data_IF_823264559685
#
_entry.id   IF_823264559685
#
_cell.length_a   1.000
_cell.length_b   1.000
_cell.length_c   1.000
_cell.angle_alpha   90.00
_cell.angle_beta   90.00
_cell.angle_gamma   90.00
#
_symmetry.space_group_name_H-M   'P 1'
#
loop_
_entity.id
_entity.type
_entity.pdbx_description
1 polymer ?
#
# COMPACT_ATOMS: atom_id res chain seq x y z
N UNK A 1 49.37 49.54 39.51
CA UNK A 1 49.51 50.61 38.32
C UNK A 1 49.23 48.97 37.34
N UNK A 2 48.46 48.65 36.95
CA UNK A 2 48.27 47.26 36.19
C UNK A 2 47.50 47.73 35.27
N UNK A 3 48.09 47.13 34.20
CA UNK A 3 46.81 47.53 33.04
C UNK A 3 46.01 46.02 32.85
N UNK A 4 45.05 47.04 32.08
CA UNK A 4 43.51 46.41 31.65
C UNK A 4 44.13 45.74 30.03
N UNK A 5 44.66 44.52 30.28
CA UNK A 5 44.48 43.77 28.26
C UNK A 5 43.00 43.35 27.94
N UNK A 6 41.85 43.82 27.35
CA UNK A 6 41.14 44.02 26.67
C UNK A 6 41.08 43.04 25.35
N UNK A 7 40.50 41.84 25.46
CA UNK A 7 40.81 41.01 24.21
C UNK A 7 39.34 41.29 23.43
N UNK A 8 39.94 41.34 22.23
CA UNK A 8 38.31 41.67 21.40
C UNK A 8 38.10 40.17 20.76
N UNK A 9 36.33 40.35 20.98
CA UNK A 9 35.23 39.16 20.95
C UNK A 9 34.97 39.25 19.46
N UNK A 10 35.72 38.15 18.79
CA UNK A 10 35.13 37.58 17.48
C UNK A 10 33.97 37.14 17.55
N UNK A 11 32.83 37.69 16.85
CA UNK A 11 32.14 37.83 16.16
C UNK A 11 32.03 36.29 15.36
N UNK A 12 31.35 35.42 16.13
CA UNK A 12 30.91 34.06 15.27
C UNK A 12 29.51 34.33 13.94
N UNK A 13 30.05 34.68 13.13
CA UNK A 13 28.87 34.48 12.05
C UNK A 13 28.30 33.23 12.05
N UNK A 14 27.13 33.32 13.21
CA UNK A 14 26.25 32.03 12.88
C UNK A 14 25.37 32.09 11.69
N UNK A 15 25.11 31.13 10.64
CA UNK A 15 24.35 30.56 9.46
C UNK A 15 23.01 31.28 10.37
N UNK A 16 22.18 31.91 9.77
CA UNK A 16 20.76 32.54 10.39
C UNK A 16 20.13 31.77 9.31
N UNK A 17 19.67 30.14 9.95
CA UNK A 17 18.85 29.09 9.56
C UNK A 17 16.79 30.26 9.16
N UNK A 18 16.84 30.09 8.23
CA UNK A 18 15.92 30.79 7.57
C UNK A 18 15.33 29.69 8.36
N UNK A 19 13.80 29.70 8.97
CA UNK A 19 12.81 29.30 9.64
C UNK A 19 11.95 28.55 8.73
N UNK A 20 12.47 27.75 7.92
CA UNK A 20 11.20 26.79 7.17
C UNK A 20 10.44 26.63 7.86
N UNK A 21 9.36 27.12 7.68
CA UNK A 21 7.82 26.77 8.00
C UNK A 21 7.34 25.50 7.37
N UNK A 22 7.62 24.45 8.17
CA UNK A 22 7.33 23.17 7.63
C UNK A 22 5.88 22.94 7.98
N UNK A 23 4.98 23.70 6.37
CA UNK A 23 3.72 23.31 6.31
C UNK A 23 3.45 21.82 6.62
N UNK A 24 2.94 21.12 7.87
CA UNK A 24 2.61 19.92 8.06
C UNK A 24 1.26 19.96 7.57
N UNK A 25 1.19 19.29 6.49
CA UNK A 25 0.40 18.40 5.68
C UNK A 25 -1.18 18.54 6.27
N UNK A 26 -2.16 18.92 5.77
CA UNK A 26 -3.52 19.38 7.15
C UNK A 26 -3.81 18.26 6.25
N UNK A 27 -4.20 17.48 7.74
CA UNK A 27 -4.93 16.03 7.37
C UNK A 27 -6.17 15.97 6.23
N UNK A 28 -6.46 15.31 5.39
CA UNK A 28 -7.01 14.88 4.31
C UNK A 28 -8.33 14.92 4.57
N UNK A 29 -8.70 16.55 4.21
CA UNK A 29 -10.47 16.36 4.64
C UNK A 29 -11.37 15.51 4.55
N UNK A 30 -12.24 14.71 5.49
CA UNK A 30 -12.84 13.72 5.26
C UNK A 30 -14.23 14.14 4.51
N UNK A 31 -14.80 13.39 3.02
CA UNK A 31 -15.59 14.26 2.49
C UNK A 31 -16.91 14.42 3.11
N UNK A 32 -17.51 15.61 3.03
CA UNK A 32 -19.20 15.01 3.77
C UNK A 32 -20.04 14.85 2.72
N UNK A 33 -20.39 13.73 3.57
CA UNK A 33 -21.00 12.74 2.69
C UNK A 33 -22.49 13.64 3.21
N UNK A 34 -23.42 14.44 1.96
CA UNK A 34 -24.53 14.47 2.29
C UNK A 34 -25.65 13.27 2.43
N UNK A 35 -26.53 13.67 3.41
CA UNK A 35 -27.40 12.31 3.64
C UNK A 35 -28.65 12.54 2.33
N UNK A 36 -29.18 11.69 1.79
CA UNK A 36 -29.98 11.16 0.81
C UNK A 36 -31.22 12.18 0.84
N UNK A 37 -31.26 12.98 1.68
CA UNK A 37 -32.73 14.12 1.81
C UNK A 37 -32.08 15.60 2.02
N UNK A 38 -30.64 16.19 1.50
CA UNK A 38 -30.44 16.84 1.04
C UNK A 38 -30.44 17.42 -0.07
N UNK A 39 -30.87 18.45 -0.84
CA UNK A 39 -31.22 18.98 -2.31
C UNK A 39 -29.45 19.59 -2.66
N UNK A 40 -29.38 18.59 -3.58
CA UNK A 40 -28.26 18.97 -3.76
C UNK A 40 -28.37 20.80 -4.93
N UNK A 41 -27.71 22.04 -4.25
CA UNK A 41 -27.66 22.80 -5.29
C UNK A 41 -27.01 22.53 -6.72
N UNK A 42 -28.30 22.54 -7.75
CA UNK A 42 -27.65 22.00 -9.31
C UNK A 42 -26.11 23.08 -9.74
N UNK A 43 -25.45 21.84 -10.17
CA UNK A 43 -24.25 22.25 -10.69
C UNK A 43 -24.15 22.98 -11.77
N UNK A 44 -23.07 24.23 -12.25
CA UNK A 44 -23.90 24.51 -13.52
C UNK A 44 -22.75 23.87 -14.93
N UNK A 45 -22.62 22.71 -14.90
CA UNK A 45 -22.92 21.50 -15.66
C UNK A 45 -24.01 20.31 -15.95
N UNK A 46 -24.84 20.65 -14.84
CA UNK A 46 -26.35 19.92 -14.83
C UNK A 46 -27.06 19.80 -16.23
N UNK A 47 -26.86 19.35 -17.24
CA UNK A 47 -27.47 19.65 -18.28
C UNK A 47 -27.13 20.20 -20.19
N UNK A 48 -25.86 20.99 -19.59
CA UNK A 48 -25.24 21.45 -21.47
C UNK A 48 -24.68 20.14 -21.77
N UNK A 49 -24.99 19.69 -22.88
CA UNK A 49 -24.08 19.40 -23.72
C UNK A 49 -23.30 19.98 -24.21
N UNK A 50 -22.24 20.41 -23.58
CA UNK A 50 -20.63 21.48 -24.06
C UNK A 50 -20.14 20.16 -25.35
N UNK A 51 -20.33 21.01 -26.77
CA UNK A 51 -19.59 20.35 -27.58
C UNK A 51 -17.28 20.73 -27.23
N UNK A 52 -17.17 19.37 -27.14
CA UNK A 52 -15.53 19.23 -26.34
C UNK A 52 -14.83 20.37 -27.27
N UNK A 53 -13.88 21.03 -26.28
CA UNK A 53 -13.48 22.25 -27.32
C UNK A 53 -12.01 21.26 -28.07
N UNK A 54 -12.25 21.87 -29.56
CA UNK A 54 -11.12 21.60 -30.12
C UNK A 54 -10.13 22.33 -30.24
N UNK A 55 -9.60 22.65 -29.45
CA UNK A 55 -8.55 23.67 -28.81
C UNK A 55 -6.99 22.64 -28.39
N UNK A 56 -7.33 21.71 -29.13
CA UNK A 56 -5.76 20.47 -28.57
C UNK A 56 -5.50 20.15 -30.40
N UNK A 57 -6.16 20.49 -31.03
CA UNK A 57 -5.47 20.21 -32.72
C UNK A 57 -4.26 21.04 -33.05
N UNK A 58 -3.16 20.97 -32.16
CA UNK A 58 -2.00 21.65 -33.09
C UNK A 58 -1.65 20.50 -33.13
N UNK A 59 -0.50 20.37 -34.46
CA UNK A 59 -0.15 18.79 -34.27
C UNK A 59 1.53 19.09 -34.40
N UNK A 60 1.97 17.43 -33.96
CA UNK A 60 2.94 17.28 -33.71
C UNK A 60 3.99 17.04 -32.20
N UNK A 61 4.29 16.07 -32.25
CA UNK A 61 5.04 15.47 -31.32
C UNK A 61 4.56 15.24 -29.64
N UNK A 62 3.76 14.27 -29.62
CA UNK A 62 3.91 13.52 -28.57
C UNK A 62 3.54 11.68 -28.53
N UNK A 63 4.17 11.07 -28.21
CA UNK A 63 3.68 9.99 -28.48
C UNK A 63 2.66 9.08 -28.21
N UNK A 64 1.66 8.30 -28.90
CA UNK A 64 0.52 8.25 -28.69
C UNK A 64 0.28 6.67 -27.77
N UNK A 65 1.40 6.88 -26.45
CA UNK A 65 1.04 5.16 -25.85
C UNK A 65 0.75 4.59 -24.75
N UNK A 66 -0.41 6.09 -24.81
CA UNK A 66 -1.11 5.51 -22.89
C UNK A 66 -3.02 6.05 -23.18
N UNK A 67 -3.37 6.58 -24.32
CA UNK A 67 -4.84 6.69 -24.28
C UNK A 67 -5.32 5.51 -26.07
N UNK A 68 -5.63 4.56 -25.81
CA UNK A 68 -6.29 3.74 -26.88
C UNK A 68 -7.54 4.67 -27.18
N UNK A 69 -7.62 5.83 -27.96
CA UNK A 69 -8.51 6.72 -28.81
C UNK A 69 -9.26 5.88 -29.54
N UNK A 70 -11.03 5.81 -29.65
CA UNK A 70 -11.57 4.87 -30.63
C UNK A 70 -11.26 5.37 -32.10
N UNK A 71 -10.46 3.99 -32.68
CA UNK A 71 -9.84 4.20 -34.31
C UNK A 71 -10.80 3.67 -34.99
N UNK A 72 -10.73 4.07 -36.33
CA UNK A 72 -11.95 3.77 -37.57
C UNK A 72 -10.90 3.58 -38.35
N UNK A 73 -10.52 2.09 -38.80
CA UNK A 73 -9.91 1.96 -40.21
C UNK A 73 -10.82 1.52 -41.36
N UNK A 74 -10.02 1.76 -42.54
CA UNK A 74 -10.70 1.37 -43.96
C UNK A 74 -10.93 -0.22 -44.35
N UNK A 75 -11.59 -1.06 -44.27
CA UNK A 75 -11.61 -2.32 -45.30
C UNK A 75 -11.86 -1.68 -46.22
N UNK A 76 -11.50 -2.78 -47.58
CA UNK A 76 -11.58 -2.75 -49.07
C UNK A 76 -12.97 -2.43 -49.38
N UNK A 77 -13.27 -1.63 -49.88
CA UNK A 77 -14.81 -1.16 -49.96
C UNK A 77 -15.73 -0.39 -48.89
N UNK A 78 -16.29 -0.43 -48.91
CA UNK A 78 -17.70 0.86 -48.19
C UNK A 78 -17.20 0.08 -46.36
N UNK A 79 -16.69 -0.83 -46.20
CA UNK A 79 -16.32 -1.46 -44.91
C UNK A 79 -15.87 -0.78 -43.66
N UNK A 80 -15.92 -0.34 -42.92
CA UNK A 80 -15.28 0.26 -41.62
C UNK A 80 -15.11 -0.65 -40.78
N UNK A 81 -13.89 -0.86 -39.99
CA UNK A 81 -13.48 -1.37 -38.66
C UNK A 81 -13.45 -0.10 -37.87
N UNK A 82 -14.40 -0.83 -36.46
CA UNK A 82 -14.70 0.06 -35.89
C UNK A 82 -13.57 -0.15 -34.01
N UNK A 83 -12.58 0.19 -33.93
CA UNK A 83 -11.95 -0.71 -32.63
C UNK A 83 -12.42 0.69 -31.41
N UNK A 84 -13.53 0.51 -30.59
CA UNK A 84 -14.25 0.75 -29.69
C UNK A 84 -13.76 0.13 -28.35
N UNK A 85 -12.46 0.65 -27.89
CA UNK A 85 -12.47 -0.21 -26.21
C UNK A 85 -12.87 0.50 -25.45
N UNK A 86 -13.83 -0.32 -24.40
CA UNK A 86 -14.90 -0.16 -23.23
C UNK A 86 -14.06 0.98 -22.76
N UNK A 87 -15.16 2.02 -22.15
CA UNK A 87 -14.61 3.77 -21.99
C UNK A 87 -14.12 3.01 -20.55
N UNK A 88 -14.65 2.11 -19.53
CA UNK A 88 -14.61 1.76 -18.17
C UNK A 88 -13.03 0.42 -18.37
N UNK A 89 -12.81 0.18 -17.01
CA UNK A 89 -11.65 -0.49 -16.78
C UNK A 89 -11.84 -1.81 -17.06
N UNK A 90 -10.47 -2.22 -17.86
CA UNK A 90 -10.47 -3.39 -18.64
C UNK A 90 -11.92 -4.34 -18.00
N UNK A 91 -12.57 -5.08 -18.76
CA UNK A 91 -13.89 -5.86 -18.52
C UNK A 91 -13.02 -6.81 -18.33
N UNK A 92 -13.42 -7.53 -17.41
CA UNK A 92 -13.01 -8.64 -16.62
C UNK A 92 -13.54 -9.96 -17.29
N UNK A 93 -13.31 -10.20 -18.65
CA UNK A 93 -13.82 -11.07 -19.28
C UNK A 93 -12.45 -12.27 -19.60
N UNK A 94 -11.04 -11.62 -19.34
CA UNK A 94 -10.20 -12.46 -19.55
C UNK A 94 -9.63 -13.52 -18.33
N UNK A 95 -10.42 -13.41 -17.44
CA UNK A 95 -10.08 -14.47 -16.03
C UNK A 95 -8.34 -13.79 -15.64
N UNK A 96 -8.05 -12.75 -16.10
CA UNK A 96 -6.83 -12.17 -15.46
C UNK A 96 -6.80 -11.16 -15.07
N UNK A 97 -6.71 -11.14 -13.52
CA UNK A 97 -6.31 -10.36 -12.78
C UNK A 97 -5.75 -8.72 -13.17
N UNK A 98 -6.06 -7.82 -13.60
CA UNK A 98 -5.76 -6.52 -14.02
C UNK A 98 -4.39 -5.88 -13.30
N UNK A 99 -3.64 -5.51 -13.95
CA UNK A 99 -2.46 -5.10 -13.40
C UNK A 99 -1.86 -4.49 -12.31
N UNK A 100 -3.18 -3.26 -12.04
CA UNK A 100 -3.48 -2.62 -11.37
C UNK A 100 -3.45 -3.50 -10.07
N UNK A 101 -4.40 -4.53 -9.82
CA UNK A 101 -4.87 -5.82 -9.02
C UNK A 101 -3.35 -6.37 -8.21
N UNK A 102 -2.90 -6.84 -9.67
CA UNK A 102 -1.45 -7.50 -9.50
C UNK A 102 -0.83 -6.68 -8.74
N UNK A 103 -0.77 -5.34 -9.27
CA UNK A 103 0.52 -4.52 -8.43
C UNK A 103 0.18 -4.13 -7.00
N UNK A 104 -1.42 -3.96 -6.16
CA UNK A 104 -1.81 -3.08 -5.68
C UNK A 104 -1.39 -4.95 -4.44
N UNK A 105 -1.43 -6.49 -4.97
CA UNK A 105 -1.31 -7.66 -4.27
C UNK A 105 0.34 -7.96 -3.91
N UNK A 106 0.87 -6.89 -4.88
CA UNK A 106 2.52 -6.83 -4.78
C UNK A 106 3.29 -7.96 -5.76
N UNK A 107 2.38 -8.15 -6.60
CA UNK A 107 3.24 -8.81 -8.16
C UNK A 107 4.11 -7.84 -8.71
N UNK A 108 5.16 -8.34 -9.37
CA UNK A 108 6.10 -7.57 -10.26
C UNK A 108 5.05 -7.53 -11.93
N UNK A 109 4.20 -6.40 -12.50
CA UNK A 109 3.60 -6.19 -13.35
C UNK A 109 4.53 -5.65 -13.89
N UNK A 110 5.29 -5.98 -15.03
CA UNK A 110 5.46 -4.84 -16.22
C UNK A 110 5.10 -4.10 -16.45
N UNK A 111 5.13 -3.24 -15.95
CA UNK A 111 4.40 -1.37 -16.31
C UNK A 111 5.57 -1.23 -17.21
N UNK A 112 4.84 -0.82 -18.59
CA UNK A 112 5.81 -0.50 -19.33
C UNK A 112 6.64 0.88 -18.87
N UNK A 113 7.94 0.45 -18.58
CA UNK A 113 9.34 1.04 -18.99
C UNK A 113 9.33 2.48 -18.31
N UNK A 114 8.85 3.37 -17.91
CA UNK A 114 8.08 4.72 -17.44
C UNK A 114 8.35 4.89 -15.75
N UNK A 115 7.65 3.78 -15.55
CA UNK A 115 6.95 3.39 -14.00
C UNK A 115 7.71 2.77 -13.22
N UNK A 116 9.42 2.82 -12.64
CA UNK A 116 9.66 2.00 -11.94
C UNK A 116 8.80 2.38 -10.72
N UNK A 117 7.78 1.60 -10.58
CA UNK A 117 7.06 1.88 -9.13
C UNK A 117 8.06 0.85 -8.19
N UNK A 118 8.14 1.25 -6.73
CA UNK A 118 8.84 0.35 -6.22
C UNK A 118 8.07 -0.38 -5.61
N UNK A 119 8.53 -1.90 -6.05
CA UNK A 119 7.69 -3.34 -5.29
C UNK A 119 7.70 -3.08 -3.97
N UNK A 120 6.43 -2.95 -3.39
CA UNK A 120 5.63 -2.39 -1.96
C UNK A 120 6.21 -4.15 -0.65
N UNK A 121 6.83 -4.78 -1.39
CA UNK A 121 7.48 -5.62 -0.66
C UNK A 121 8.54 -6.56 -1.15
N UNK A 122 9.85 -6.57 -1.34
CA UNK A 122 10.79 -7.74 -1.76
C UNK A 122 9.74 -9.23 -1.58
N UNK A 123 10.19 -9.96 -2.74
CA UNK A 123 9.78 -11.41 -3.01
C UNK A 123 10.67 -12.12 -2.11
N UNK A 124 10.20 -12.39 -0.93
CA UNK A 124 11.08 -13.32 0.05
C UNK A 124 11.09 -14.58 -1.15
N UNK A 125 12.24 -14.91 -1.45
CA UNK A 125 12.46 -16.50 -1.98
C UNK A 125 11.69 -17.40 -1.38
N UNK A 126 10.36 -17.78 -1.91
CA UNK A 126 9.66 -18.74 -1.57
C UNK A 126 10.41 -20.26 -2.15
N UNK A 127 10.89 -20.49 -1.71
CA UNK A 127 11.56 -21.80 -1.89
C UNK A 127 13.37 -21.97 -1.48
N UNK A 128 13.62 -21.35 -0.91
CA UNK A 128 15.15 -21.99 -0.14
C UNK A 128 14.62 -22.12 1.21
N UNK A 129 14.01 -23.16 1.77
CA UNK A 129 14.26 -23.93 2.38
C UNK A 129 14.87 -24.21 3.11
N UNK A 130 15.71 -23.29 3.77
CA UNK A 130 17.17 -24.07 4.65
C UNK A 130 16.23 -24.95 5.82
N UNK A 131 16.67 -26.40 5.65
CA UNK A 131 16.21 -27.11 6.70
C UNK A 131 16.99 -27.11 8.03
N UNK A 132 16.09 -27.28 8.98
CA UNK A 132 16.68 -26.82 10.54
C UNK A 132 17.43 -28.48 10.42
N UNK A 133 18.71 -28.11 11.46
CA UNK A 133 18.93 -29.34 11.42
C UNK A 133 18.34 -30.09 12.80
N UNK A 134 18.64 -31.46 12.91
CA UNK A 134 17.93 -32.25 14.21
C UNK A 134 18.10 -31.70 15.31
N UNK A 135 19.54 -31.27 15.62
CA UNK A 135 19.64 -30.02 16.80
C UNK A 135 19.02 -28.64 17.05
N UNK A 136 18.61 -28.52 15.96
CA UNK A 136 17.68 -26.92 15.64
C UNK A 136 16.40 -27.28 16.16
N UNK A 137 16.11 -28.60 15.40
CA UNK A 137 14.41 -29.16 15.68
C UNK A 137 14.56 -29.43 17.32
N UNK A 138 15.20 -30.12 17.87
CA UNK A 138 15.20 -30.57 19.26
C UNK A 138 14.93 -29.05 20.22
N UNK A 139 15.80 -28.32 19.95
CA UNK A 139 15.60 -27.01 20.84
C UNK A 139 14.19 -26.26 20.22
N UNK A 140 14.17 -26.40 19.44
CA UNK A 140 12.93 -25.36 18.91
C UNK A 140 11.55 -26.47 20.05
N UNK A 141 11.41 -27.48 19.92
CA UNK A 141 10.28 -28.33 20.56
C UNK A 141 10.47 -27.91 21.62
N UNK A 142 11.94 -28.03 22.63
CA UNK A 142 11.95 -27.52 24.12
C UNK A 142 11.82 -26.45 24.48
N UNK A 143 12.00 -25.10 23.23
CA UNK A 143 11.95 -23.95 23.68
C UNK A 143 10.28 -23.78 23.72
N UNK A 144 9.45 -24.56 22.73
CA UNK A 144 8.38 -24.35 22.38
C UNK A 144 7.33 -24.74 23.72
N UNK A 145 7.67 -25.92 24.22
CA UNK A 145 7.52 -26.64 25.44
C UNK A 145 7.24 -25.99 26.21
N UNK A 146 8.76 -24.92 26.57
CA UNK A 146 9.05 -24.16 27.73
C UNK A 146 8.37 -22.79 27.39
N UNK A 147 7.27 -22.64 26.29
CA UNK A 147 6.56 -21.53 26.11
C UNK A 147 6.98 -20.22 25.44
N UNK A 148 8.37 -20.51 24.84
CA UNK A 148 8.80 -19.42 24.34
C UNK A 148 7.93 -18.74 23.03
N UNK A 149 7.72 -17.65 22.78
CA UNK A 149 7.21 -16.94 21.32
C UNK A 149 8.23 -17.53 20.08
N UNK A 150 7.47 -17.52 19.21
CA UNK A 150 8.57 -17.90 17.63
C UNK A 150 9.17 -16.70 17.43
N UNK A 151 9.41 -15.56 17.85
CA UNK A 151 10.76 -14.07 17.91
C UNK A 151 11.19 -14.63 18.89
N UNK A 152 11.06 -15.52 20.24
CA UNK A 152 12.41 -15.62 20.90
C UNK A 152 13.05 -16.65 21.06
N UNK A 153 12.13 -17.87 19.88
CA UNK A 153 13.23 -18.86 19.58
C UNK A 153 14.04 -18.37 18.41
N UNK A 154 13.25 -17.81 17.85
CA UNK A 154 14.49 -17.07 16.94
C UNK A 154 15.70 -16.29 16.46
N UNK A 155 15.46 -15.64 18.29
CA UNK A 155 16.94 -14.68 18.84
C UNK A 155 17.66 -15.70 19.44
N UNK A 156 16.94 -16.38 20.21
CA UNK A 156 17.90 -17.35 21.16
C UNK A 156 18.37 -18.73 19.90
N UNK A 157 18.00 -19.34 18.86
CA UNK A 157 19.15 -19.86 17.65
C UNK A 157 19.58 -19.03 16.63
N UNK A 158 19.29 -17.97 16.83
CA UNK A 158 19.75 -16.83 16.06
C UNK A 158 19.98 -17.46 14.66
N UNK A 159 18.42 -18.08 14.23
CA UNK A 159 17.82 -18.31 13.03
C UNK A 159 17.63 -17.17 11.89
N UNK A 160 18.39 -17.02 10.70
CA UNK A 160 17.39 -16.14 9.85
C UNK A 160 15.81 -15.93 10.39
N UNK A 161 15.53 -13.94 10.11
CA UNK A 161 13.86 -14.10 10.07
C UNK A 161 13.15 -14.10 9.15
N UNK A 162 13.32 -14.47 7.79
CA UNK A 162 12.66 -15.74 7.13
C UNK A 162 12.52 -16.98 7.71
N UNK A 163 13.33 -17.48 8.88
CA UNK A 163 12.82 -19.05 8.92
C UNK A 163 11.55 -19.26 10.52
N UNK A 164 11.22 -17.84 10.49
CA UNK A 164 10.14 -17.39 11.73
C UNK A 164 8.86 -18.70 11.33
N UNK A 165 8.47 -18.04 10.41
CA UNK A 165 7.20 -18.95 9.85
C UNK A 165 7.43 -20.35 9.81
N UNK A 166 8.32 -21.08 9.62
CA UNK A 166 8.90 -22.28 9.91
C UNK A 166 8.94 -22.80 11.00
N UNK A 167 8.79 -22.24 12.17
CA UNK A 167 9.02 -22.54 13.18
C UNK A 167 7.35 -23.12 14.10
N UNK A 168 6.37 -22.94 13.26
CA UNK A 168 5.57 -23.24 14.08
C UNK A 168 4.80 -24.80 12.70
N UNK A 169 5.75 -25.42 12.08
CA UNK A 169 5.37 -26.78 11.35
C UNK A 169 6.73 -27.51 11.58
N UNK A 170 7.54 -27.44 12.65
CA UNK A 170 8.56 -27.68 13.50
C UNK A 170 7.44 -28.53 14.94
N UNK A 171 7.29 -27.05 15.61
CA UNK A 171 6.70 -27.29 17.13
C UNK A 171 5.47 -26.08 16.75
N UNK A 172 4.43 -26.57 16.95
CA UNK A 172 2.77 -26.31 17.18
C UNK A 172 3.02 -26.21 19.04
N UNK A 173 2.50 -24.60 19.14
CA UNK A 173 1.59 -24.29 20.16
C UNK A 173 0.96 -25.03 20.78
N UNK A 174 0.93 -25.16 22.39
CA UNK A 174 -0.50 -25.85 23.17
C UNK A 174 -1.10 -25.24 23.17
N UNK A 175 -2.11 -26.53 22.98
CA UNK A 175 -3.54 -25.26 22.77
C UNK A 175 -4.07 -24.63 23.96
N UNK A 176 -3.89 -24.75 25.07
CA UNK A 176 -3.58 -23.79 26.27
C UNK A 176 -3.61 -22.82 26.22
N UNK A 177 -2.36 -22.16 25.46
CA UNK A 177 -1.38 -21.30 25.25
C UNK A 177 -2.44 -20.64 24.03
N UNK A 178 -3.05 -20.95 23.11
CA UNK A 178 -3.59 -20.50 21.76
C UNK A 178 -5.12 -20.04 22.50
N UNK A 179 -5.51 -21.10 23.17
CA UNK A 179 -6.79 -20.54 23.86
C UNK A 179 -6.80 -19.30 24.91
N UNK A 180 -5.65 -19.06 25.61
CA UNK A 180 -5.21 -17.95 26.42
C UNK A 180 -4.92 -16.72 25.50
N UNK A 181 -4.38 -16.85 24.66
CA UNK A 181 -4.05 -15.72 23.76
C UNK A 181 -5.38 -15.51 22.43
N UNK A 182 -6.18 -16.27 22.28
CA UNK A 182 -7.40 -15.95 22.13
C UNK A 182 -8.51 -15.05 22.68
N UNK A 183 -8.48 -15.83 24.29
CA UNK A 183 -9.38 -15.24 24.95
C UNK A 183 -8.71 -13.41 25.18
N UNK A 184 -7.16 -12.99 25.11
CA UNK A 184 -6.79 -12.21 25.41
C UNK A 184 -6.90 -11.21 24.48
N UNK A 185 -7.21 -11.60 23.41
CA UNK A 185 -7.46 -10.51 21.80
C UNK A 185 -8.87 -10.55 21.93
N UNK A 186 -9.88 -11.33 22.39
CA UNK A 186 -11.10 -11.05 22.74
C UNK A 186 -11.71 -10.11 23.71
N UNK A 187 -10.97 -10.27 24.67
CA UNK A 187 -11.15 -9.01 25.80
C UNK A 187 -10.51 -7.36 25.34
N UNK A 188 -9.24 -7.94 25.09
CA UNK A 188 -9.05 -6.60 23.84
C UNK A 188 -9.76 -5.87 22.77
N UNK A 189 -10.58 -7.05 22.38
CA UNK A 189 -11.36 -6.41 21.59
C UNK A 189 -12.65 -5.73 22.19
N UNK A 190 -13.32 -6.70 22.67
CA UNK A 190 -13.71 -6.10 23.90
C UNK A 190 -14.35 -4.74 24.30
N UNK A 191 -12.78 -4.39 24.59
CA UNK A 191 -12.28 -2.91 25.51
C UNK A 191 -12.06 -1.97 24.29
N UNK A 192 -12.28 -2.05 22.68
CA UNK A 192 -12.37 -1.33 21.52
C UNK A 192 -13.36 -0.24 21.99
N UNK A 193 -13.01 0.95 21.42
CA UNK A 193 -14.59 2.02 21.45
C UNK A 193 -15.10 1.94 20.29
N UNK A 194 -16.19 2.25 20.38
CA UNK A 194 -17.33 2.02 19.14
C UNK A 194 -16.65 2.49 17.76
N UNK A 195 -16.17 3.52 17.71
CA UNK A 195 -15.50 3.72 16.53
C UNK A 195 -14.32 3.34 15.93
N UNK A 196 -14.04 2.66 16.49
CA UNK A 196 -12.62 1.68 16.41
C UNK A 196 -13.42 0.24 16.11
N UNK A 197 -14.53 -0.36 16.67
CA UNK A 197 -14.98 -1.54 16.55
C UNK A 197 -15.78 -1.64 15.08
N UNK A 198 -16.33 -0.46 14.81
CA UNK A 198 -17.37 -0.03 13.46
C UNK A 198 -16.08 0.07 12.03
N UNK A 199 -15.20 0.91 12.45
CA UNK A 199 -14.09 0.81 11.75
C UNK A 199 -13.24 -0.35 11.14
N UNK A 200 -12.97 -1.32 12.28
CA UNK A 200 -12.66 -2.57 11.84
C UNK A 200 -13.40 -3.33 11.19
N UNK A 201 -15.21 -3.40 11.35
CA UNK A 201 -15.84 -4.41 10.66
C UNK A 201 -16.05 -3.99 9.18
N UNK A 202 -15.86 -2.24 9.07
CA UNK A 202 -16.20 -2.00 7.48
C UNK A 202 -14.74 -2.15 6.69
N UNK A 203 -13.52 -2.47 7.60
CA UNK A 203 -12.34 -3.12 7.00
C UNK A 203 -12.22 -4.66 6.50
N UNK A 204 -13.09 -5.37 7.43
CA UNK A 204 -13.53 -6.47 7.34
C UNK A 204 -14.65 -6.61 6.15
N UNK A 205 -15.48 -6.21 6.01
CA UNK A 205 -16.57 -5.90 4.82
C UNK A 205 -15.67 -5.83 3.54
N UNK A 206 -15.13 -4.72 3.66
CA UNK A 206 -13.99 -4.24 2.35
C UNK A 206 -13.04 -5.98 2.11
N UNK A 207 -12.32 -6.39 2.98
CA UNK A 207 -11.69 -7.38 2.61
C UNK A 207 -12.06 -8.44 1.98
N UNK A 208 -13.63 -8.56 2.39
CA UNK A 208 -14.28 -9.60 1.92
C UNK A 208 -14.89 -9.19 0.31
N UNK A 209 -15.13 -7.82 0.08
CA UNK A 209 -15.55 -7.82 -0.92
C UNK A 209 -14.49 -7.72 -1.92
N UNK A 210 -13.41 -7.34 -1.56
CA UNK A 210 -12.02 -7.46 -2.85
C UNK A 210 -11.70 -8.68 -2.63
#
# INVERSE_FOLDING_TARGET
MVMATTRPLVASLAPTLRRTVVHHARPPRVPIISGPHVEHAPRKTEGTNTARPQALATESDIPASSFTTPSSSKLEGDLTFHHAPPPTAPSYTTGAKPALLRWIDGEGVAVTGEEHAPLRRAELPRGVGLPFSEEQVGQITQLRAAGRSRGEILKKLKLPKEQKHLISRVARSSPERLAIEANRVEEQQANWPNKKATARAVRERRKDFW
#
